data_IF_631413775589
#
_entry.id   IF_631413775589
#
_cell.length_a   1.000
_cell.length_b   1.000
_cell.length_c   1.000
_cell.angle_alpha   90.00
_cell.angle_beta   90.00
_cell.angle_gamma   90.00
#
_symmetry.space_group_name_H-M   'P 1'
#
loop_
_entity.id
_entity.type
_entity.pdbx_description
1 polymer ?
#
# COMPACT_ATOMS: atom_id res chain seq x y z
N UNK A 1 1.89 -29.22 -29.43
CA UNK A 1 1.21 -28.97 -29.47
C UNK A 1 2.07 -27.19 -29.28
N UNK A 2 1.49 -26.25 -29.77
CA UNK A 2 1.85 -24.70 -29.51
C UNK A 2 1.21 -24.64 -28.25
N UNK A 3 1.65 -24.33 -26.65
CA UNK A 3 1.25 -23.67 -25.56
C UNK A 3 1.32 -22.40 -25.57
N UNK A 4 1.02 -21.69 -26.41
CA UNK A 4 1.13 -20.05 -26.34
C UNK A 4 -0.44 -19.82 -27.51
N UNK A 5 -1.04 -20.89 -28.06
CA UNK A 5 -1.83 -20.49 -28.92
C UNK A 5 -3.61 -20.54 -28.13
N UNK A 6 -3.68 -21.43 -27.21
CA UNK A 6 -4.57 -21.04 -25.85
C UNK A 6 -4.29 -19.98 -24.87
N UNK A 7 -3.46 -19.44 -24.49
CA UNK A 7 -3.40 -18.51 -24.34
C UNK A 7 -3.26 -17.08 -24.78
N UNK A 8 -2.86 -17.10 -25.93
CA UNK A 8 -3.29 -16.02 -26.87
C UNK A 8 -4.83 -15.60 -27.28
N UNK A 9 -5.44 -17.01 -27.27
CA UNK A 9 -6.70 -17.21 -27.51
C UNK A 9 -7.51 -16.55 -26.56
N UNK A 10 -7.15 -16.86 -25.24
CA UNK A 10 -8.09 -16.45 -24.15
C UNK A 10 -7.80 -14.95 -23.68
N UNK A 11 -6.62 -14.75 -24.19
CA UNK A 11 -6.31 -13.10 -24.12
C UNK A 11 -7.13 -12.20 -25.28
N UNK A 12 -6.92 -12.94 -26.46
CA UNK A 12 -7.53 -11.97 -27.44
C UNK A 12 -8.94 -12.35 -27.47
N UNK A 13 -10.00 -13.19 -26.76
CA UNK A 13 -10.95 -13.18 -26.84
C UNK A 13 -12.17 -12.22 -25.64
N UNK A 14 -11.17 -11.29 -24.63
CA UNK A 14 -11.62 -10.79 -23.24
C UNK A 14 -12.31 -11.15 -23.03
N UNK A 15 -12.98 -12.45 -23.03
CA UNK A 15 -13.73 -13.22 -22.19
C UNK A 15 -12.89 -14.09 -21.50
N UNK A 16 -12.75 -13.32 -19.58
CA UNK A 16 -12.20 -13.41 -19.05
C UNK A 16 -12.18 -14.77 -18.16
N UNK A 17 -12.42 -15.80 -19.04
CA UNK A 17 -11.90 -17.30 -18.27
C UNK A 17 -10.80 -17.56 -18.25
N UNK A 18 -10.45 -16.66 -16.49
CA UNK A 18 -9.06 -16.90 -15.78
C UNK A 18 -8.81 -17.63 -15.16
N UNK A 19 -9.62 -18.64 -15.22
CA UNK A 19 -9.28 -20.41 -14.61
C UNK A 19 -8.56 -21.44 -15.89
N UNK A 20 -9.14 -21.05 -17.10
CA UNK A 20 -8.57 -21.70 -18.60
C UNK A 20 -6.81 -21.14 -18.65
N UNK A 21 -6.94 -20.01 -18.79
CA UNK A 21 -5.57 -19.01 -18.33
C UNK A 21 -4.64 -19.66 -17.40
N UNK A 22 -5.06 -19.80 -16.17
CA UNK A 22 -4.10 -20.14 -15.03
C UNK A 22 -4.10 -21.43 -15.08
N UNK A 23 -4.80 -22.48 -15.31
CA UNK A 23 -4.79 -24.01 -15.37
C UNK A 23 -3.54 -24.27 -17.12
N UNK A 24 -3.46 -23.46 -17.88
CA UNK A 24 -2.68 -23.16 -18.86
C UNK A 24 -1.32 -22.85 -18.53
N UNK A 25 -1.04 -21.64 -18.04
CA UNK A 25 -0.04 -21.14 -17.20
C UNK A 25 0.93 -22.17 -16.19
N UNK A 26 -0.32 -23.04 -15.07
CA UNK A 26 0.25 -23.55 -14.92
C UNK A 26 0.86 -24.94 -15.40
N UNK A 27 0.53 -25.70 -15.90
CA UNK A 27 0.73 -26.30 -16.72
C UNK A 27 2.16 -26.05 -17.29
N UNK A 28 2.65 -25.39 -17.87
CA UNK A 28 3.58 -24.04 -18.68
C UNK A 28 5.16 -24.61 -17.54
N UNK A 29 4.52 -23.85 -16.62
CA UNK A 29 5.54 -23.43 -15.72
C UNK A 29 5.67 -25.31 -14.68
N UNK A 30 4.93 -25.93 -14.60
CA UNK A 30 4.59 -27.49 -14.05
C UNK A 30 5.84 -28.12 -15.06
N UNK A 31 5.72 -27.72 -16.14
CA UNK A 31 6.75 -28.55 -17.06
C UNK A 31 8.41 -27.91 -17.06
N UNK A 32 8.28 -26.33 -16.81
CA UNK A 32 9.63 -25.87 -16.67
C UNK A 32 10.12 -25.97 -14.83
N UNK A 33 9.72 -26.30 -13.83
CA UNK A 33 9.66 -26.69 -12.53
C UNK A 33 11.26 -27.88 -12.55
N UNK A 34 11.07 -28.76 -12.91
CA UNK A 34 12.13 -30.06 -13.04
C UNK A 34 13.51 -29.45 -13.24
N UNK A 35 13.46 -28.60 -14.49
CA UNK A 35 14.60 -27.90 -15.14
C UNK A 35 14.95 -26.91 -14.19
N UNK A 36 14.50 -26.03 -13.33
CA UNK A 36 15.11 -24.98 -12.22
C UNK A 36 15.53 -25.68 -11.90
N UNK A 37 16.69 -24.61 -11.20
CA UNK A 37 17.84 -24.85 -9.81
C UNK A 37 16.72 -24.45 -8.92
N UNK A 38 16.97 -25.22 -7.56
CA UNK A 38 16.13 -24.61 -6.73
C UNK A 38 16.30 -23.25 -6.04
N UNK A 39 17.56 -22.65 -6.28
CA UNK A 39 17.76 -20.95 -5.89
C UNK A 39 17.54 -20.19 -7.07
N UNK A 40 16.95 -20.49 -8.37
CA UNK A 40 16.11 -19.59 -9.62
C UNK A 40 15.58 -18.77 -8.91
N UNK A 41 15.51 -17.45 -8.78
CA UNK A 41 14.27 -16.76 -8.92
C UNK A 41 13.68 -16.54 -10.48
N UNK A 42 12.34 -16.39 -9.88
CA UNK A 42 11.48 -16.09 -10.96
C UNK A 42 10.84 -14.45 -10.45
N UNK A 43 10.71 -13.72 -12.05
CA UNK A 43 10.76 -12.54 -11.85
C UNK A 43 9.03 -12.29 -12.96
N UNK A 44 7.84 -11.91 -12.04
CA UNK A 44 7.16 -11.39 -13.63
C UNK A 44 6.63 -10.14 -13.05
N UNK A 45 6.34 -9.09 -13.77
CA UNK A 45 5.87 -7.47 -14.11
C UNK A 45 4.54 -7.82 -14.44
N UNK A 46 3.39 -7.48 -13.94
CA UNK A 46 2.06 -7.83 -14.01
C UNK A 46 2.11 -5.82 -14.76
N UNK A 47 1.78 -5.86 -16.20
CA UNK A 47 1.16 -4.88 -16.24
C UNK A 47 -0.50 -4.94 -16.24
N UNK A 48 -0.68 -3.75 -15.69
CA UNK A 48 -2.14 -3.62 -15.39
C UNK A 48 -2.45 -4.33 -13.91
N UNK A 49 -2.48 -3.23 -12.87
CA UNK A 49 -3.20 -4.00 -11.75
C UNK A 49 -4.64 -4.77 -11.69
N UNK A 50 -4.63 -5.57 -12.59
CA UNK A 50 -6.14 -6.25 -12.44
C UNK A 50 -6.03 -7.37 -11.64
N UNK A 51 -7.09 -7.38 -10.50
CA UNK A 51 -7.57 -8.39 -9.71
C UNK A 51 -7.42 -10.00 -10.13
N UNK A 52 -8.48 -9.87 -11.11
CA UNK A 52 -8.34 -11.40 -11.18
C UNK A 52 -7.49 -11.80 -12.07
N UNK A 53 -6.41 -11.41 -12.83
CA UNK A 53 -5.37 -11.70 -13.55
C UNK A 53 -3.83 -12.08 -12.59
N UNK A 54 -3.85 -10.74 -11.67
CA UNK A 54 -2.92 -11.02 -11.15
C UNK A 54 -3.25 -12.47 -10.05
N UNK A 55 -4.54 -13.11 -9.91
CA UNK A 55 -5.08 -13.91 -9.01
C UNK A 55 -4.99 -15.46 -9.79
N UNK A 56 -4.69 -15.12 -10.97
CA UNK A 56 -4.42 -16.39 -11.61
C UNK A 56 -2.81 -16.63 -11.95
N UNK A 57 -2.13 -15.42 -12.08
CA UNK A 57 -0.72 -15.64 -12.05
C UNK A 57 -0.47 -16.52 -10.53
N UNK A 58 -0.08 -15.84 -9.99
CA UNK A 58 -0.20 -16.47 -8.74
C UNK A 58 -0.80 -17.44 -8.04
N UNK A 59 -2.10 -18.21 -8.00
CA UNK A 59 -2.74 -19.45 -8.41
C UNK A 59 -1.60 -20.20 -9.19
N UNK A 60 -1.63 -19.99 -10.52
CA UNK A 60 -1.12 -21.09 -10.97
C UNK A 60 0.64 -21.34 -11.05
N UNK A 61 1.42 -20.58 -10.70
CA UNK A 61 2.38 -20.65 -9.80
C UNK A 61 2.85 -21.60 -8.97
N UNK A 62 2.08 -21.08 -7.66
CA UNK A 62 1.62 -22.17 -6.98
C UNK A 62 1.21 -23.59 -7.23
N UNK A 63 0.52 -23.24 -8.13
CA UNK A 63 0.07 -24.89 -8.44
C UNK A 63 0.75 -25.58 -9.31
N UNK A 64 2.09 -25.01 -9.71
CA UNK A 64 3.28 -25.32 -10.74
C UNK A 64 4.24 -25.80 -9.70
N UNK A 65 4.27 -25.40 -7.93
CA UNK A 65 5.44 -25.71 -7.47
C UNK A 65 6.60 -24.74 -7.12
N UNK A 66 5.94 -23.25 -7.10
CA UNK A 66 7.01 -22.15 -6.87
C UNK A 66 6.20 -21.18 -5.84
N UNK A 67 7.27 -21.23 -4.95
CA UNK A 67 6.48 -19.97 -3.78
C UNK A 67 6.89 -18.55 -3.96
N UNK A 68 6.12 -17.96 -4.19
CA UNK A 68 5.92 -16.77 -3.87
C UNK A 68 6.56 -16.03 -2.74
N UNK A 69 7.98 -15.28 -3.16
CA UNK A 69 9.21 -14.65 -2.24
C UNK A 69 8.81 -13.14 -1.78
N UNK A 70 8.48 -12.56 -2.87
CA UNK A 70 8.12 -11.20 -3.21
C UNK A 70 7.07 -10.74 -3.73
N UNK A 71 6.54 -9.89 -3.13
CA UNK A 71 5.52 -8.69 -4.50
C UNK A 71 5.88 -7.33 -3.98
N UNK A 72 5.66 -6.49 -4.97
CA UNK A 72 6.15 -5.22 -5.09
C UNK A 72 4.95 -4.81 -5.24
N UNK A 73 4.48 -3.24 -5.82
CA UNK A 73 4.12 -2.24 -6.35
C UNK A 73 5.07 -1.17 -7.20
N UNK A 74 4.56 -0.58 -8.06
CA UNK A 74 5.24 0.41 -9.21
C UNK A 74 4.51 1.66 -8.08
N UNK A 75 5.48 2.63 -8.17
CA UNK A 75 4.97 3.92 -7.53
C UNK A 75 3.75 4.44 -8.20
N UNK A 76 4.01 4.20 -9.37
CA UNK A 76 2.68 4.94 -10.32
C UNK A 76 1.51 4.50 -10.24
N UNK A 77 1.32 2.91 -9.49
CA UNK A 77 0.77 1.90 -8.89
C UNK A 77 -0.35 1.59 -10.16
N UNK A 78 0.77 1.43 -11.38
CA UNK A 78 0.18 0.90 -12.92
C UNK A 78 0.45 -0.64 -12.88
N UNK A 79 1.32 -1.09 -11.74
CA UNK A 79 2.34 -2.04 -12.11
C UNK A 79 2.53 -3.27 -10.74
N UNK A 80 2.55 -4.54 -10.63
CA UNK A 80 3.02 -5.11 -9.90
C UNK A 80 4.58 -6.50 -9.98
N UNK A 81 5.32 -6.10 -9.40
CA UNK A 81 5.88 -7.15 -9.71
C UNK A 81 6.15 -8.05 -8.22
N UNK A 82 6.15 -9.71 -8.72
CA UNK A 82 5.90 -10.92 -8.31
C UNK A 82 7.48 -11.55 -8.52
N UNK A 83 7.93 -12.06 -6.86
CA UNK A 83 8.83 -13.35 -7.70
C UNK A 83 9.26 -14.54 -6.85
N UNK A 84 9.41 -15.43 -7.26
CA UNK A 84 8.95 -16.77 -7.02
C UNK A 84 10.61 -17.73 -6.67
N UNK A 85 10.30 -18.52 -6.10
CA UNK A 85 11.49 -19.36 -6.38
C UNK A 85 11.12 -21.00 -6.04
N UNK A 86 11.61 -22.02 -6.67
CA UNK A 86 11.26 -23.07 -6.12
C UNK A 86 10.54 -23.71 -5.19
N UNK A 87 9.82 -24.25 -5.43
CA UNK A 87 9.11 -24.45 -3.37
C UNK A 87 10.07 -25.47 -2.91
N UNK A 88 10.31 -25.26 -1.69
CA UNK A 88 10.62 -26.62 -0.70
C UNK A 88 8.88 -26.91 0.20
N UNK A 89 8.66 -28.02 0.48
CA UNK A 89 7.13 -27.76 1.10
C UNK A 89 7.80 -27.39 2.31
N UNK A 90 6.60 -26.52 2.60
CA UNK A 90 6.28 -25.55 4.12
C UNK A 90 5.53 -25.30 4.36
N UNK A 91 5.03 -24.01 5.11
CA UNK A 91 4.20 -23.47 5.60
C UNK A 91 2.56 -23.66 5.36
N UNK A 92 1.71 -23.73 5.89
CA UNK A 92 0.42 -23.85 5.33
C UNK A 92 0.14 -22.05 4.83
N UNK A 93 -1.01 -22.13 4.06
CA UNK A 93 -1.57 -20.85 3.47
C UNK A 93 -2.01 -20.05 4.51
N UNK A 94 -1.92 -18.85 4.59
CA UNK A 94 -3.01 -17.40 5.34
C UNK A 94 -4.00 -17.78 4.83
N UNK A 95 -4.64 -16.90 5.02
CA UNK A 95 -6.42 -16.42 5.06
C UNK A 95 -6.01 -15.57 4.17
N UNK A 96 -7.13 -15.60 3.20
CA UNK A 96 -7.58 -14.19 3.05
C UNK A 96 -7.31 -13.08 4.06
N UNK A 97 -8.26 -13.07 4.61
CA UNK A 97 -9.17 -12.08 5.69
C UNK A 97 -7.67 -11.87 6.09
N UNK A 98 -7.49 -12.13 7.07
CA UNK A 98 -5.96 -12.28 7.54
C UNK A 98 -4.69 -11.43 6.98
N UNK A 99 -4.44 -11.13 5.69
CA UNK A 99 -3.97 -10.23 4.70
C UNK A 99 -4.16 -9.52 4.53
N UNK A 100 -5.77 -9.06 4.28
CA UNK A 100 -6.05 -7.69 3.86
C UNK A 100 -6.11 -6.90 5.34
N UNK A 101 -6.69 -7.97 6.73
CA UNK A 101 -6.63 -6.93 8.01
C UNK A 101 -5.27 -6.71 8.20
N UNK A 102 -4.02 -7.43 7.75
CA UNK A 102 -2.48 -6.80 8.36
C UNK A 102 -2.45 -5.97 7.40
N UNK A 103 -2.57 -5.88 6.28
CA UNK A 103 -1.95 -4.38 5.06
C UNK A 103 -3.12 -3.63 5.58
N UNK A 104 -4.46 -3.68 5.46
CA UNK A 104 -4.75 -2.37 6.24
C UNK A 104 -4.08 -1.84 7.95
N UNK A 105 -3.86 -2.77 8.26
CA UNK A 105 -3.17 -2.28 10.06
C UNK A 105 -2.21 -2.08 9.64
N UNK A 106 -1.14 -2.36 9.11
CA UNK A 106 0.27 -1.89 8.50
C UNK A 106 0.11 -0.94 8.08
N UNK A 107 -0.49 -0.30 6.89
CA UNK A 107 -1.02 0.72 6.38
C UNK A 107 -1.34 2.02 7.04
N UNK A 108 -1.84 1.79 8.19
CA UNK A 108 -2.95 2.58 9.09
C UNK A 108 -3.52 3.67 8.83
N UNK A 109 -4.33 3.48 7.22
CA UNK A 109 -4.87 4.33 6.10
C UNK A 109 -5.86 3.37 5.18
N UNK A 110 -7.25 3.95 4.62
CA UNK A 110 -7.40 2.89 3.89
C UNK A 110 -6.79 3.07 2.48
N UNK A 111 -6.92 1.91 1.83
CA UNK A 111 -6.42 1.50 0.53
C UNK A 111 -7.53 1.22 -0.81
N UNK A 112 -6.90 1.15 -1.80
CA UNK A 112 -7.78 1.22 -2.99
C UNK A 112 -7.69 -0.45 -2.92
N UNK A 113 -8.81 -0.74 -3.94
CA UNK A 113 -9.23 -2.54 -4.11
C UNK A 113 -8.19 -3.44 -4.88
N UNK A 114 -7.74 -2.68 -5.74
CA UNK A 114 -6.23 -3.20 -6.54
C UNK A 114 -5.35 -3.82 -5.47
N UNK A 115 -4.98 -2.83 -4.19
CA UNK A 115 -3.60 -3.03 -3.31
C UNK A 115 -4.48 -4.03 -2.13
N UNK A 116 -5.89 -3.92 -1.80
CA UNK A 116 -6.42 -4.37 -0.81
C UNK A 116 -6.20 -6.05 -1.10
N UNK A 117 -6.98 -5.79 -2.56
CA UNK A 117 -7.22 -7.32 -2.86
C UNK A 117 -5.61 -8.05 -3.18
N UNK A 118 -4.65 -7.62 -3.56
CA UNK A 118 -3.52 -8.54 -3.59
C UNK A 118 -3.25 -8.61 -2.08
N UNK A 119 -3.20 -7.48 -1.23
CA UNK A 119 -3.19 -7.89 0.19
C UNK A 119 -3.99 -9.12 1.06
N UNK A 120 -4.71 -9.52 0.36
CA UNK A 120 -5.54 -11.08 0.62
C UNK A 120 -5.13 -11.88 -0.30
N UNK A 121 -4.86 -11.70 -1.56
CA UNK A 121 -4.31 -12.95 -2.12
C UNK A 121 -3.15 -13.68 -1.87
N UNK A 122 -1.93 -12.77 -1.84
CA UNK A 122 -0.67 -13.20 -1.12
C UNK A 122 -0.80 -14.32 -0.43
N UNK A 123 -1.11 -13.75 1.21
CA UNK A 123 -1.06 -15.14 2.15
C UNK A 123 -1.35 -16.67 1.44
N UNK A 124 -2.94 -16.51 0.74
CA UNK A 124 -3.28 -16.99 0.19
C UNK A 124 -2.51 -18.38 -0.89
N UNK A 125 -2.18 -17.57 -0.98
CA UNK A 125 -0.66 -18.17 -2.34
C UNK A 125 0.76 -17.86 -2.27
N UNK A 126 0.57 -18.36 -0.56
CA UNK A 126 2.19 -18.70 0.11
C UNK A 126 2.02 -19.84 0.29
N UNK A 127 3.37 -20.23 0.54
CA UNK A 127 4.56 -21.78 0.17
C UNK A 127 3.28 -22.48 0.98
N UNK A 128 2.37 -23.74 -0.10
CA UNK A 128 1.92 -24.72 0.32
C UNK A 128 2.62 -25.56 -0.59
N UNK A 129 2.35 -27.21 -0.53
CA UNK A 129 2.55 -27.78 -1.19
C UNK A 129 1.68 -27.85 -2.48
N UNK A 130 1.76 -28.28 -3.81
CA UNK A 130 1.01 -28.06 -4.62
C UNK A 130 -0.34 -28.53 -4.48
N UNK A 131 -0.21 -29.59 -4.38
CA UNK A 131 -1.65 -30.67 -4.02
C UNK A 131 -2.61 -29.93 -2.42
N UNK A 132 -1.77 -29.10 -1.85
CA UNK A 132 -3.04 -27.89 -1.19
C UNK A 132 -2.83 -26.31 -1.56
N UNK A 133 -2.75 -26.22 -3.36
CA UNK A 133 -3.30 -25.16 -3.92
C UNK A 133 -4.55 -25.12 -3.60
N UNK A 134 -5.42 -23.98 -3.45
CA UNK A 134 -6.78 -23.69 -3.39
C UNK A 134 -6.97 -23.34 -5.00
N UNK A 135 -8.27 -24.01 -5.46
CA UNK A 135 -8.57 -23.55 -6.89
C UNK A 135 -8.76 -21.79 -6.93
N UNK A 136 -8.46 -21.52 -8.17
CA UNK A 136 -8.77 -19.90 -8.10
C UNK A 136 -9.86 -19.65 -8.02
N UNK A 137 -11.00 -20.08 -8.13
CA UNK A 137 -12.43 -20.10 -8.00
C UNK A 137 -12.81 -19.64 -6.51
N UNK A 138 -12.12 -20.84 -5.66
CA UNK A 138 -11.93 -20.74 -4.32
C UNK A 138 -11.54 -19.20 -3.74
N UNK A 139 -10.32 -19.10 -4.07
CA UNK A 139 -9.31 -18.05 -3.85
C UNK A 139 -10.41 -16.75 -4.36
N UNK A 140 -10.78 -16.52 -4.89
CA UNK A 140 -12.23 -15.36 -5.93
C UNK A 140 -13.26 -15.55 -5.02
N UNK A 141 -13.71 -16.33 -4.70
CA UNK A 141 -14.74 -16.30 -3.89
C UNK A 141 -14.45 -15.77 -2.47
N UNK A 142 -13.43 -16.27 -2.02
CA UNK A 142 -12.99 -16.14 -0.43
C UNK A 142 -12.47 -14.81 -0.40
N UNK A 143 -11.99 -13.56 -1.23
CA UNK A 143 -11.89 -12.71 -1.91
C UNK A 143 -12.92 -11.40 -1.86
N UNK A 144 -14.24 -12.26 -2.23
CA UNK A 144 -15.32 -11.57 -2.66
C UNK A 144 -16.27 -11.43 -0.96
N UNK A 145 -16.43 -12.52 -0.97
CA UNK A 145 -16.74 -12.87 0.35
C UNK A 145 -16.38 -11.94 1.65
N UNK A 146 -15.01 -11.97 2.11
CA UNK A 146 -14.06 -10.72 2.23
C UNK A 146 -14.19 -9.49 2.38
N UNK A 147 -14.25 -8.70 1.00
CA UNK A 147 -14.79 -7.80 0.60
C UNK A 147 -16.09 -7.09 1.31
N UNK A 148 -17.20 -8.18 1.28
CA UNK A 148 -18.92 -8.33 1.88
C UNK A 148 -18.61 -8.33 3.50
N UNK A 149 -17.73 -8.32 3.71
CA UNK A 149 -18.30 -8.81 5.66
C UNK A 149 -17.83 -7.68 6.22
N UNK A 150 -19.03 -6.59 5.98
CA UNK A 150 -18.60 -5.44 7.09
C UNK A 150 -18.40 -5.29 8.69
N UNK A 151 -18.37 -6.83 8.83
CA UNK A 151 -17.82 -6.78 10.71
C UNK A 151 -16.16 -6.41 10.29
N UNK A 152 -15.76 -6.30 9.26
CA UNK A 152 -14.41 -6.36 9.45
C UNK A 152 -13.30 -4.96 8.46
N UNK A 153 -14.35 -4.90 7.77
CA UNK A 153 -14.00 -3.98 6.13
C UNK A 153 -15.04 -2.62 6.29
N UNK A 154 -14.84 -1.42 6.17
CA UNK A 154 -15.66 -0.51 5.76
C UNK A 154 -15.32 -0.30 4.20
N UNK A 155 -15.81 0.48 3.39
CA UNK A 155 -16.09 0.93 1.86
C UNK A 155 -16.26 1.99 2.00
N UNK A 156 -15.69 3.13 1.92
CA UNK A 156 -15.31 4.56 1.67
C UNK A 156 -15.96 4.93 -0.04
N UNK A 157 -16.86 4.76 -0.38
CA UNK A 157 -17.58 4.87 -1.53
C UNK A 157 -17.48 6.34 -2.08
N UNK A 158 -17.71 6.17 -3.39
CA UNK A 158 -17.28 7.55 -3.92
C UNK A 158 -18.70 8.23 -4.50
N UNK A 159 -20.07 7.27 -4.73
CA UNK A 159 -21.29 6.64 -4.58
C UNK A 159 -22.26 5.99 -4.10
N UNK A 160 -23.47 6.24 -3.90
CA UNK A 160 -23.86 5.45 -3.71
C UNK A 160 -24.35 3.95 -4.09
N UNK A 161 -23.90 4.20 -5.36
CA UNK A 161 -24.09 2.87 -6.45
C UNK A 161 -22.26 2.45 -6.96
N UNK A 162 -21.78 2.82 -6.04
CA UNK A 162 -20.18 2.73 -6.25
C UNK A 162 -19.82 1.19 -6.19
N UNK A 163 -19.13 0.42 -7.33
CA UNK A 163 -18.92 -0.49 -7.82
C UNK A 163 -17.88 -0.91 -6.32
N UNK A 164 -17.59 -2.08 -5.88
CA UNK A 164 -16.83 -3.01 -5.16
C UNK A 164 -14.85 -2.83 -5.48
N UNK A 165 -14.75 -2.31 -7.13
CA UNK A 165 -13.45 -1.43 -7.36
C UNK A 165 -13.57 -0.42 -7.48
N UNK A 166 -13.95 0.40 -6.26
CA UNK A 166 -14.22 1.79 -7.19
C UNK A 166 -14.10 2.34 -5.46
N UNK A 167 -13.26 3.30 -4.94
CA UNK A 167 -12.82 3.75 -4.02
C UNK A 167 -12.43 3.46 -2.83
N UNK A 168 -12.39 3.60 -1.36
CA UNK A 168 -11.22 2.94 -1.04
C UNK A 168 -11.96 1.78 0.07
N UNK A 169 -10.58 0.83 0.69
CA UNK A 169 -11.19 -0.05 1.71
C UNK A 169 -10.19 0.72 2.77
N UNK A 170 -11.09 0.14 4.31
CA UNK A 170 -10.76 0.67 4.84
C UNK A 170 -11.26 -0.83 6.61
N UNK A 171 -10.18 -0.83 7.51
CA UNK A 171 -10.51 -1.66 8.86
C UNK A 171 -11.86 -0.67 9.29
N UNK A 172 -12.91 -1.61 9.65
CA UNK A 172 -14.03 -1.19 10.38
C UNK A 172 -13.79 -1.13 12.02
N UNK A 173 -12.69 -1.37 12.69
CA UNK A 173 -12.23 -1.13 13.85
C UNK A 173 -10.35 -0.82 13.09
N UNK A 174 -10.00 0.31 13.46
CA UNK A 174 -9.00 0.89 13.30
C UNK A 174 -7.55 0.46 14.65
N UNK A 175 -8.30 0.12 15.41
CA UNK A 175 -7.89 -0.05 16.69
C UNK A 175 -6.60 -1.28 16.48
N UNK A 176 -5.27 -0.52 17.19
CA UNK A 176 -4.15 -1.46 16.82
C UNK A 176 -3.49 -1.01 15.48
N UNK A 177 -3.98 -0.39 14.76
CA UNK A 177 -3.41 0.25 13.25
C UNK A 177 -1.98 1.06 13.45
N UNK A 178 -1.03 0.86 12.75
CA UNK A 178 -0.13 2.03 12.64
C UNK A 178 -0.12 3.07 12.47
N UNK A 179 0.73 4.64 12.60
CA UNK A 179 0.24 5.71 12.10
C UNK A 179 0.44 5.63 10.34
N UNK A 180 -1.05 6.37 9.71
CA UNK A 180 -0.76 6.19 8.20
C UNK A 180 0.38 5.88 8.01
N UNK A 181 0.23 5.25 6.20
CA UNK A 181 1.19 5.50 5.52
C UNK A 181 2.24 6.60 5.12
N UNK A 182 1.12 7.67 4.66
CA UNK A 182 1.04 9.34 4.38
C UNK A 182 2.11 9.54 5.01
N UNK A 183 1.19 9.69 6.39
CA UNK A 183 1.96 10.41 7.64
C UNK A 183 3.33 10.18 8.11
N UNK A 184 3.45 8.77 7.67
CA UNK A 184 5.23 8.40 7.93
C UNK A 184 5.86 8.35 6.98
N UNK A 185 5.45 8.15 5.61
CA UNK A 185 6.21 8.51 4.23
C UNK A 185 6.79 9.94 4.48
N UNK A 186 5.45 11.12 4.76
CA UNK A 186 6.17 12.35 4.69
C UNK A 186 7.19 12.88 5.80
N UNK A 187 6.94 12.16 7.18
CA UNK A 187 8.13 12.02 8.04
C UNK A 187 9.59 11.71 7.65
N UNK A 188 9.37 10.69 7.08
CA UNK A 188 10.49 10.28 6.27
C UNK A 188 11.35 11.20 5.03
N UNK A 189 10.44 11.35 4.42
CA UNK A 189 11.10 12.55 3.40
C UNK A 189 11.42 13.93 4.35
N UNK A 190 10.81 14.82 5.16
CA UNK A 190 11.22 15.24 5.68
C UNK A 190 12.40 15.59 6.38
N UNK A 191 12.30 14.41 7.05
CA UNK A 191 13.66 13.86 8.27
C UNK A 191 14.76 14.24 6.70
N UNK A 192 14.81 13.26 5.87
CA UNK A 192 15.95 13.00 4.91
C UNK A 192 15.91 13.87 4.22
N UNK A 193 15.35 15.45 3.85
CA UNK A 193 15.48 16.31 3.59
C UNK A 193 16.24 17.13 4.01
N UNK A 194 16.18 17.39 5.83
CA UNK A 194 16.81 18.16 6.30
C UNK A 194 18.36 17.73 6.76
N UNK A 195 19.17 16.54 6.30
CA UNK A 195 19.79 15.89 6.55
C UNK A 195 21.04 16.08 5.38
N UNK A 196 19.98 16.26 3.79
CA UNK A 196 20.62 16.36 2.42
C UNK A 196 19.32 17.86 1.82
N UNK A 197 20.42 18.86 2.15
CA UNK A 197 19.60 19.96 1.65
C UNK A 197 19.69 20.29 -0.20
N UNK A 198 20.55 19.69 -0.50
CA UNK A 198 20.36 19.62 -1.89
C UNK A 198 20.76 18.18 -2.54
N UNK A 199 20.02 17.76 -2.97
CA UNK A 199 19.55 16.44 -4.00
C UNK A 199 19.38 16.13 -5.36
N UNK A 200 19.38 14.99 -5.62
CA UNK A 200 18.49 14.24 -7.14
C UNK A 200 17.81 13.51 -6.55
N UNK A 201 16.29 13.46 -6.97
CA UNK A 201 15.08 12.96 -6.68
C UNK A 201 15.39 11.60 -6.45
N UNK A 202 15.71 11.15 -7.46
CA UNK A 202 16.23 9.67 -7.84
C UNK A 202 17.12 9.35 -6.03
N UNK A 203 17.82 9.86 -5.53
CA UNK A 203 18.56 9.23 -4.41
C UNK A 203 17.60 9.18 -3.31
N UNK A 204 16.91 10.47 -3.49
CA UNK A 204 15.53 9.95 -2.07
C UNK A 204 14.45 9.64 -3.06
N UNK A 205 14.11 8.77 -3.90
CA UNK A 205 13.30 7.64 -4.19
C UNK A 205 14.10 6.09 -3.94
N UNK A 206 15.20 6.27 -4.55
CA UNK A 206 15.79 4.47 -3.67
C UNK A 206 15.86 4.65 -2.01
N UNK A 207 16.28 5.46 -1.44
CA UNK A 207 16.04 5.24 -0.14
C UNK A 207 14.59 5.01 0.50
N UNK A 208 13.62 5.99 0.13
CA UNK A 208 12.08 5.77 -0.05
C UNK A 208 11.53 4.27 -0.19
N UNK A 209 11.58 3.86 -1.12
CA UNK A 209 11.64 2.46 -1.86
C UNK A 209 12.12 1.32 -0.88
N UNK A 210 13.27 1.75 -0.59
CA UNK A 210 13.97 0.91 0.44
C UNK A 210 13.29 0.66 1.81
N UNK A 211 12.99 1.60 2.19
CA UNK A 211 11.70 1.74 3.62
C UNK A 211 10.53 1.88 3.67
N UNK A 212 9.76 1.78 2.22
CA UNK A 212 8.60 1.20 2.18
C UNK A 212 8.69 0.22 1.29
N UNK A 213 8.94 -0.94 1.22
CA UNK A 213 9.06 -2.20 0.03
C UNK A 213 7.30 -2.75 0.18
N UNK A 214 7.28 -3.36 -1.22
CA UNK A 214 5.44 -4.48 -1.31
C UNK A 214 4.51 -3.06 -1.57
N UNK A 215 3.97 -4.07 -0.85
CA UNK A 215 2.65 -3.56 -1.59
C UNK A 215 2.16 -2.07 0.22
N UNK A 216 3.24 -1.62 0.48
CA UNK A 216 3.38 -0.14 0.97
C UNK A 216 4.28 0.70 0.18
N UNK A 217 4.25 0.49 -0.95
CA UNK A 217 5.84 1.83 -1.67
C UNK A 217 4.43 2.87 -1.91
N UNK A 218 4.51 3.94 -1.58
CA UNK A 218 3.81 5.29 -1.05
C UNK A 218 3.52 5.36 -3.02
N UNK A 219 2.47 6.08 -3.26
CA UNK A 219 2.30 6.64 -4.65
C UNK A 219 3.18 7.68 -4.99
N UNK A 220 3.47 7.57 -6.60
CA UNK A 220 4.63 8.75 -6.70
C UNK A 220 3.69 10.10 -6.41
N UNK A 221 2.65 10.43 -6.74
CA UNK A 221 2.02 11.87 -6.45
C UNK A 221 2.30 12.25 -5.03
N UNK A 222 2.54 11.17 -4.14
CA UNK A 222 2.06 11.76 -2.93
C UNK A 222 3.79 11.70 -2.57
N UNK A 223 5.09 11.55 -2.78
CA UNK A 223 6.09 12.19 -3.38
C UNK A 223 6.07 13.46 -3.74
N UNK A 224 5.44 13.10 -4.62
CA UNK A 224 5.56 14.59 -5.64
C UNK A 224 4.92 15.66 -4.92
N UNK A 225 3.69 15.50 -4.20
CA UNK A 225 3.56 16.93 -3.21
C UNK A 225 3.95 16.88 -1.91
N UNK A 226 4.96 16.12 -1.07
CA UNK A 226 6.16 16.27 -0.05
C UNK A 226 7.16 16.95 -1.05
N UNK A 227 7.57 16.35 -2.28
CA UNK A 227 8.72 17.73 -2.69
C UNK A 227 8.39 19.16 -2.75
N UNK A 228 6.89 19.40 -3.82
CA UNK A 228 6.36 20.77 -3.62
C UNK A 228 6.11 21.59 -2.57
N UNK A 229 6.05 20.94 -1.50
CA UNK A 229 5.59 21.50 -0.53
C UNK A 229 7.07 21.96 0.65
N UNK A 230 8.20 21.00 -0.07
CA UNK A 230 9.15 21.34 1.07
C UNK A 230 10.27 21.47 0.72
N UNK A 231 10.60 21.40 -0.62
CA UNK A 231 11.72 21.69 -1.43
C UNK A 231 11.41 22.78 -2.65
N UNK A 232 12.37 23.00 -3.30
CA UNK A 232 12.33 23.45 -4.90
C UNK A 232 13.22 23.57 -5.82
N UNK A 233 13.03 23.17 -7.30
CA UNK A 233 13.71 22.50 -7.95
C UNK A 233 14.97 23.93 -8.48
N UNK A 234 16.49 23.31 -8.53
CA UNK A 234 17.66 23.68 -8.88
C UNK A 234 17.59 24.35 -9.90
N UNK A 235 16.98 23.91 -11.03
CA UNK A 235 17.30 24.57 -12.17
C UNK A 235 18.34 23.23 -13.23
N UNK A 236 18.17 22.09 -12.34
CA UNK A 236 18.42 21.09 -13.81
C UNK A 236 17.89 20.18 -13.22
N UNK A 237 17.63 19.10 -14.51
CA UNK A 237 16.44 18.22 -14.17
C UNK A 237 16.63 17.33 -13.32
N UNK A 238 15.29 16.94 -12.33
CA UNK A 238 15.44 16.02 -10.76
C UNK A 238 16.18 16.48 -9.68
N UNK A 239 17.14 18.00 -9.99
CA UNK A 239 17.63 18.44 -8.73
C UNK A 239 16.78 19.17 -8.04
N UNK A 240 16.71 18.99 -6.93
CA UNK A 240 16.11 19.91 -5.78
C UNK A 240 16.54 20.43 -4.53
N UNK A 241 16.28 21.10 -3.75
CA UNK A 241 16.81 22.13 -2.85
C UNK A 241 15.53 22.10 -2.01
N UNK A 242 15.70 21.84 -0.20
CA UNK A 242 15.43 22.18 0.40
C UNK A 242 15.20 23.51 0.64
N UNK A 243 13.73 24.11 0.68
CA UNK A 243 13.11 25.66 0.88
C UNK A 243 13.85 25.94 2.54
N UNK A 244 14.65 27.20 2.38
CA UNK A 244 15.00 27.74 3.74
C UNK A 244 14.02 27.75 4.97
N UNK A 245 12.40 27.92 4.69
CA UNK A 245 11.68 28.28 5.50
C UNK A 245 11.61 26.74 6.03
N UNK A 246 12.00 25.49 5.25
CA UNK A 246 11.76 24.37 5.58
C UNK A 246 13.04 23.55 6.83
N UNK A 247 14.22 24.61 6.78
CA UNK A 247 15.24 24.28 7.66
C UNK A 247 14.56 24.01 8.98
N UNK A 248 15.23 22.75 10.08
CA UNK A 248 15.04 22.64 10.87
C UNK A 248 14.87 23.78 12.21
N UNK A 249 15.79 24.51 11.90
CA UNK A 249 15.76 25.44 13.07
C UNK A 249 14.51 26.70 12.77
N UNK A 250 14.29 26.92 11.61
CA UNK A 250 12.63 27.87 11.38
C UNK A 250 11.57 27.06 11.71
N UNK A 251 11.59 25.43 11.54
CA UNK A 251 10.40 24.98 11.44
C UNK A 251 10.73 24.81 13.37
N UNK A 252 11.58 24.53 14.02
CA UNK A 252 11.45 24.74 15.40
C UNK A 252 10.92 26.13 15.98
N UNK A 253 11.03 27.33 15.72
CA UNK A 253 10.27 28.51 15.63
C UNK A 253 9.07 28.73 15.57
N UNK A 254 8.41 28.23 14.03
CA UNK A 254 7.58 28.41 13.82
C UNK A 254 6.73 27.54 14.72
N UNK A 255 7.02 26.14 15.42
CA UNK A 255 6.16 25.16 15.77
C UNK A 255 5.99 26.08 17.37
N UNK A 256 7.00 26.90 18.12
CA UNK A 256 6.96 27.57 19.17
C UNK A 256 5.80 28.47 19.07
N UNK A 257 5.96 29.46 17.50
CA UNK A 257 4.50 30.35 17.70
C UNK A 257 3.22 30.11 17.97
N UNK A 258 2.85 28.53 16.82
CA UNK A 258 1.75 27.60 16.81
C UNK A 258 1.68 27.02 18.65
N UNK A 259 2.34 26.48 19.52
CA UNK A 259 2.30 26.73 20.83
C UNK A 259 1.64 28.19 21.54
N UNK A 260 2.58 28.81 21.36
CA UNK A 260 1.98 30.27 22.31
C UNK A 260 0.44 30.62 21.54
N UNK A 261 0.27 30.41 20.13
CA UNK A 261 -1.22 30.37 19.97
C UNK A 261 -2.26 29.65 20.35
N UNK A 262 -1.88 28.49 20.69
CA UNK A 262 -3.00 27.47 21.38
C UNK A 262 -2.67 28.09 22.15
N UNK A 263 -2.07 28.17 23.16
CA UNK A 263 -2.05 28.85 24.69
C UNK A 263 -2.73 29.74 25.02
N UNK A 264 -2.48 31.07 24.42
CA UNK A 264 -3.45 32.32 24.16
C UNK A 264 -5.09 31.39 23.54
N UNK A 265 -5.22 31.13 22.84
CA UNK A 265 -6.40 30.43 22.50
C UNK A 265 -6.93 29.34 23.39
N UNK A 266 -6.56 29.09 24.41
CA UNK A 266 -6.89 28.13 25.56
C UNK A 266 -7.40 29.44 26.96
N UNK A 267 -6.41 29.91 27.52
CA UNK A 267 -6.46 30.95 28.13
C UNK A 267 -8.20 31.59 28.05
N UNK A 268 -8.01 32.57 26.60
CA UNK A 268 -9.39 32.98 26.21
C UNK A 268 -10.73 32.35 26.61
N UNK A 269 -10.19 30.80 26.23
CA UNK A 269 -11.34 30.30 26.31
C UNK A 269 -11.59 29.97 27.60
N UNK A 270 -10.90 30.03 28.73
CA UNK A 270 -10.94 29.46 30.19
C UNK A 270 -10.72 28.23 30.29
N UNK A 271 -9.92 27.36 29.27
CA UNK A 271 -9.27 26.15 29.65
C UNK A 271 -7.93 26.27 30.11
N UNK A 272 -7.68 25.27 31.08
CA UNK A 272 -6.78 25.14 31.42
C UNK A 272 -5.88 24.18 31.02
N UNK A 273 -4.33 24.47 30.62
CA UNK A 273 -3.32 24.23 29.65
C UNK A 273 -2.18 23.48 29.79
N UNK A 274 -1.80 22.66 29.74
CA UNK A 274 -1.00 21.95 30.10
C UNK A 274 0.08 20.80 29.20
N UNK A 275 1.03 21.18 29.23
CA UNK A 275 2.44 20.14 28.22
C UNK A 275 2.75 20.56 27.45
N UNK A 276 3.80 19.83 26.19
CA UNK A 276 4.41 20.88 25.40
C UNK A 276 4.69 19.70 24.17
N UNK A 277 4.03 18.46 23.97
CA UNK A 277 3.83 17.83 22.94
C UNK A 277 3.41 16.40 24.19
N UNK A 278 2.37 16.12 23.91
CA UNK A 278 1.10 17.01 23.11
C UNK A 278 0.70 18.37 24.15
N UNK A 279 -0.01 19.35 23.59
CA UNK A 279 -0.43 20.35 24.41
C UNK A 279 -1.60 19.66 24.69
N UNK A 280 -2.21 19.69 26.03
CA UNK A 280 -3.52 19.87 26.46
C UNK A 280 -3.94 20.47 27.26
N UNK A 281 -5.56 20.66 26.85
CA UNK A 281 -6.73 21.47 27.27
C UNK A 281 -7.65 20.70 28.10
N UNK A 282 -8.07 21.40 28.91
CA UNK A 282 -9.15 20.74 30.62
C UNK A 282 -8.45 19.05 30.35
N UNK A 283 -7.06 18.71 29.87
CA UNK A 283 -7.30 16.90 30.07
C UNK A 283 -8.07 16.11 29.40
N UNK A 284 -8.33 17.12 28.27
CA UNK A 284 -9.40 16.02 27.67
C UNK A 284 -8.73 16.12 25.95
N UNK A 285 -8.51 17.56 25.54
CA UNK A 285 -7.96 17.79 24.06
C UNK A 285 -6.59 17.90 23.77
N UNK A 286 -5.42 16.93 23.72
CA UNK A 286 -4.30 16.52 23.33
C UNK A 286 -4.68 17.04 21.99
N UNK A 287 -3.32 18.02 21.36
CA UNK A 287 -2.88 18.69 20.36
C UNK A 287 -1.43 18.31 19.96
N UNK A 288 -1.09 17.78 18.80
CA UNK A 288 -0.26 17.63 18.37
C UNK A 288 0.26 18.43 17.49
N UNK A 289 0.97 20.09 17.49
CA UNK A 289 1.36 20.60 16.39
C UNK A 289 2.35 20.23 15.49
N UNK A 290 1.99 19.55 14.48
CA UNK A 290 3.18 19.49 13.28
C UNK A 290 3.29 20.08 12.11
N UNK A 291 4.43 21.17 11.80
CA UNK A 291 4.48 21.13 10.43
C UNK A 291 4.25 20.56 9.24
N UNK A 292 3.27 20.25 8.98
CA UNK A 292 2.81 19.45 7.92
C UNK A 292 1.70 20.20 6.89
N UNK A 293 2.75 19.94 5.45
CA UNK A 293 1.57 20.90 4.44
C UNK A 293 1.29 20.36 4.04
N UNK A 294 0.88 18.88 3.78
CA UNK A 294 0.13 17.46 3.61
C UNK A 294 -1.18 17.03 3.82
N UNK A 295 -1.39 17.68 5.32
CA UNK A 295 -2.59 16.94 6.30
C UNK A 295 -3.64 17.49 5.62
N UNK A 296 -3.58 18.53 5.19
CA UNK A 296 -5.26 19.39 4.57
C UNK A 296 -5.51 19.16 3.23
N UNK A 297 -4.74 17.98 2.61
CA UNK A 297 -5.58 17.60 1.37
C UNK A 297 -6.33 16.16 1.49
N UNK A 298 -5.47 15.47 2.57
CA UNK A 298 -5.97 13.93 2.65
C UNK A 298 -7.11 14.28 4.21
N UNK A 299 -7.40 15.10 4.74
CA UNK A 299 -8.35 15.55 6.12
C UNK A 299 -9.65 16.07 5.49
N UNK A 300 -9.37 15.98 3.67
CA UNK A 300 -10.39 16.59 3.09
C UNK A 300 -11.69 15.64 2.46
N UNK A 301 -11.10 14.51 2.95
CA UNK A 301 -12.07 13.14 2.79
C UNK A 301 -12.73 13.49 3.79
N UNK A 302 -14.29 13.45 3.07
CA UNK A 302 -15.37 13.41 4.17
C UNK A 302 -15.62 12.32 5.03
N UNK A 303 -15.33 12.40 6.50
CA UNK A 303 -15.26 10.94 7.42
C UNK A 303 -16.85 10.94 7.36
N UNK A 304 -17.64 9.97 7.46
CA UNK A 304 -19.27 9.68 8.15
C UNK A 304 -18.83 10.04 8.82
N UNK A 305 -20.05 11.15 9.95
CA UNK A 305 -20.11 10.95 11.17
C UNK A 305 -20.55 9.71 11.53
N UNK A 306 -20.16 9.27 12.85
CA UNK A 306 -20.75 7.97 13.83
C UNK A 306 -22.27 7.90 13.42
N UNK A 307 -22.61 7.27 13.34
CA UNK A 307 -24.38 7.05 13.42
C UNK A 307 -24.69 7.13 15.08
N UNK A 308 -25.67 8.67 15.34
CA UNK A 308 -26.30 8.56 16.43
C UNK A 308 -26.48 7.64 17.08
#
# INVERSE_FOLDING_TARGET
SDARVPLRGALERRRYDWSGYAGALAQTFAALRPHAPADLPLFAIVPELNPPFSAAVLTALQSAGFTLTGAALSPEGDLAQFTWQPAEAGASPGTVLEGMQAHLRERGEPADFATTYLAGLLPACAPAAPADTPPLQSVQTALENAFHNSAFFYHYKTSENAALDTGLWGLADSAGSDLPLADRMERFVVTWLQKTPEFMQSALEADLWAEFPGLRTPPQDLLRACLESYAEPTGAPGAWRLRPQEAAAERRTHLKVVYQLLTRLAEQLGYPCSGESPLIWQGAYAFFPMASAIISRFVSAPQPLPPE
#
